data_IF_887904295699
#
_entry.id   IF_887904295699
#
_cell.length_a   1.000
_cell.length_b   1.000
_cell.length_c   1.000
_cell.angle_alpha   90.00
_cell.angle_beta   90.00
_cell.angle_gamma   90.00
#
_symmetry.space_group_name_H-M   'P 1'
#
loop_
_entity.id
_entity.type
_entity.pdbx_description
1 polymer ?
#
# COMPACT_ATOMS: atom_id res chain seq x y z
N UNK A 1 35.84 44.98 -11.12
CA UNK A 1 34.81 43.99 -12.14
C UNK A 1 34.84 42.56 -10.83
N UNK A 2 33.32 41.80 -11.30
CA UNK A 2 32.97 41.30 -9.46
C UNK A 2 33.34 39.98 -9.72
N UNK A 3 33.29 39.12 -8.57
CA UNK A 3 33.96 37.87 -8.98
C UNK A 3 32.50 37.12 -8.36
N UNK A 4 32.07 37.02 -9.64
CA UNK A 4 30.55 36.61 -9.84
C UNK A 4 30.25 34.89 -9.90
N UNK A 5 31.61 34.58 -10.22
CA UNK A 5 31.38 33.22 -11.06
C UNK A 5 32.05 31.74 -10.16
N UNK A 6 32.32 32.06 -9.06
CA UNK A 6 32.49 31.09 -7.84
C UNK A 6 31.34 30.48 -6.87
N UNK A 7 30.95 32.00 -6.72
CA UNK A 7 29.39 31.27 -5.55
C UNK A 7 28.13 30.15 -6.20
N UNK A 8 28.27 30.12 -7.40
CA UNK A 8 27.41 29.45 -8.24
C UNK A 8 27.15 27.67 -7.87
N UNK A 9 28.73 27.22 -7.88
CA UNK A 9 28.67 26.02 -7.47
C UNK A 9 28.70 25.27 -6.11
N UNK A 10 28.01 26.06 -4.94
CA UNK A 10 28.14 25.80 -3.53
C UNK A 10 26.79 25.77 -3.90
N UNK A 11 25.92 26.71 -4.31
CA UNK A 11 24.61 26.16 -4.46
C UNK A 11 23.68 24.68 -5.11
N UNK A 12 24.63 24.29 -6.16
CA UNK A 12 24.32 22.91 -6.97
C UNK A 12 24.66 22.12 -5.94
N UNK A 13 26.14 21.63 -5.29
CA UNK A 13 26.25 20.70 -4.12
C UNK A 13 24.68 20.28 -2.81
N UNK A 14 24.10 21.66 -2.24
CA UNK A 14 23.32 21.63 -1.54
C UNK A 14 22.01 20.82 -1.88
N UNK A 15 21.79 20.89 -3.42
CA UNK A 15 20.36 20.37 -3.36
C UNK A 15 20.65 18.82 -3.35
N UNK A 16 21.77 18.24 -3.25
CA UNK A 16 21.57 16.82 -3.26
C UNK A 16 21.59 16.13 -1.66
N UNK A 17 21.20 17.13 -0.69
CA UNK A 17 20.89 16.77 0.20
C UNK A 17 19.08 16.67 0.73
N UNK A 18 18.20 17.27 -0.19
CA UNK A 18 16.95 16.89 0.21
C UNK A 18 16.33 15.61 0.03
N UNK A 19 17.19 14.79 -0.08
CA UNK A 19 16.69 13.50 0.33
C UNK A 19 15.20 13.37 1.36
N UNK A 20 14.87 13.76 1.32
CA UNK A 20 13.98 13.54 2.39
C UNK A 20 12.52 12.68 2.81
N UNK A 21 12.90 11.42 3.20
CA UNK A 21 12.40 10.10 3.88
C UNK A 21 11.38 9.82 2.51
N UNK A 22 11.67 9.73 1.49
CA UNK A 22 10.83 9.25 0.32
C UNK A 22 10.33 8.45 0.80
N UNK A 23 8.73 7.73 0.60
CA UNK A 23 8.83 6.67 0.53
C UNK A 23 9.24 6.20 -0.95
N UNK A 24 9.92 4.92 -0.94
CA UNK A 24 10.20 4.05 -2.28
C UNK A 24 9.40 3.37 -2.37
N UNK A 25 8.17 3.45 -3.57
CA UNK A 25 7.21 2.80 -3.75
C UNK A 25 7.97 1.53 -4.33
N UNK A 26 8.65 1.73 -4.88
CA UNK A 26 9.35 0.63 -5.77
C UNK A 26 10.00 -0.37 -4.49
N UNK A 27 9.80 -0.27 -3.54
CA UNK A 27 10.00 -1.37 -2.31
C UNK A 27 8.53 -1.94 -2.11
N UNK A 28 8.90 -3.39 -1.13
CA UNK A 28 7.44 -3.86 -0.92
C UNK A 28 7.38 -2.81 0.77
N UNK A 29 8.16 -2.37 1.21
CA UNK A 29 7.74 -2.02 2.80
C UNK A 29 7.34 -0.83 2.51
N UNK A 30 7.61 0.25 1.21
CA UNK A 30 7.23 1.58 0.42
C UNK A 30 5.93 2.14 0.28
N UNK A 31 5.89 0.42 -0.65
CA UNK A 31 4.52 0.40 -0.69
C UNK A 31 3.39 0.03 -0.03
N UNK A 32 3.75 -1.10 0.91
CA UNK A 32 2.88 -0.80 2.30
C UNK A 32 2.53 0.24 2.41
N UNK A 33 3.77 1.17 3.09
CA UNK A 33 3.39 2.22 3.88
C UNK A 33 2.54 3.09 2.83
N UNK A 34 2.76 3.04 1.21
CA UNK A 34 1.66 3.71 0.76
C UNK A 34 0.49 3.38 0.90
N UNK A 35 -0.07 2.06 1.03
CA UNK A 35 -1.28 1.58 0.74
C UNK A 35 -1.58 1.75 2.01
N UNK A 36 -1.09 1.71 3.64
CA UNK A 36 -1.81 1.97 4.59
C UNK A 36 -1.99 3.69 4.67
N UNK A 37 -1.33 3.81 4.02
CA UNK A 37 -2.19 5.32 4.62
C UNK A 37 -2.95 6.07 3.58
N UNK A 38 -3.10 5.25 2.71
CA UNK A 38 -4.41 5.89 1.68
C UNK A 38 -5.36 5.18 2.52
N UNK A 39 -5.54 4.01 3.07
CA UNK A 39 -6.36 3.63 4.34
C UNK A 39 -6.51 4.38 5.40
N UNK A 40 -6.33 4.60 5.70
CA UNK A 40 -5.80 5.82 6.99
C UNK A 40 -6.63 6.99 6.80
N UNK A 41 -6.24 7.72 5.26
CA UNK A 41 -6.77 9.04 4.97
C UNK A 41 -8.43 8.76 4.14
N UNK A 42 -8.66 7.46 4.14
CA UNK A 42 -9.94 7.30 3.61
C UNK A 42 -10.16 7.50 1.94
N UNK A 43 -8.76 7.40 1.21
CA UNK A 43 -8.24 7.53 -0.17
C UNK A 43 -8.74 5.97 -0.48
N UNK A 44 -9.91 5.40 -0.62
CA UNK A 44 -10.17 4.09 -0.99
C UNK A 44 -9.72 3.98 -2.26
N UNK A 45 -9.80 4.58 -3.51
CA UNK A 45 -9.72 3.94 -4.50
C UNK A 45 -8.43 3.71 -4.60
N UNK A 46 -7.92 4.72 -4.01
CA UNK A 46 -6.14 4.56 -4.29
C UNK A 46 -5.41 3.25 -3.00
N UNK A 47 -6.38 3.10 -1.82
CA UNK A 47 -5.74 2.15 -1.19
C UNK A 47 -6.39 0.97 -2.27
N UNK A 48 -7.21 0.63 -2.49
CA UNK A 48 -7.79 -0.46 -4.04
C UNK A 48 -6.82 -0.80 -4.87
N UNK A 49 -6.55 -0.08 -5.30
CA UNK A 49 -5.32 0.15 -6.32
C UNK A 49 -4.32 -0.29 -6.02
N UNK A 50 -3.73 -0.04 -4.37
CA UNK A 50 -2.62 -0.64 -3.92
C UNK A 50 -2.90 -2.50 -3.46
N UNK A 51 -4.47 -3.02 -4.08
CA UNK A 51 -4.03 -4.36 -3.59
C UNK A 51 -3.71 -5.14 -5.19
N UNK A 52 -3.15 -6.48 -5.00
CA UNK A 52 -3.15 -7.36 -5.74
C UNK A 52 -4.24 -7.37 -7.01
N UNK A 53 -4.09 -7.84 -8.20
CA UNK A 53 -5.04 -7.69 -9.42
C UNK A 53 -5.54 -9.15 -8.99
N UNK A 54 -5.16 -9.95 -7.87
CA UNK A 54 -5.94 -11.84 -7.59
C UNK A 54 -6.45 -11.06 -6.32
N UNK A 55 -6.30 -10.35 -5.50
CA UNK A 55 -7.27 -9.71 -4.14
C UNK A 55 -8.12 -9.15 -5.00
N UNK A 56 -8.12 -8.17 -5.77
CA UNK A 56 -9.05 -7.50 -6.56
C UNK A 56 -9.82 -8.19 -7.01
N UNK A 57 -10.11 -9.61 -7.89
CA UNK A 57 -10.74 -10.59 -8.39
C UNK A 57 -11.35 -11.36 -6.97
N UNK A 58 -10.77 -11.81 -6.44
CA UNK A 58 -11.25 -12.15 -4.77
C UNK A 58 -12.15 -11.69 -4.59
N UNK A 59 -12.20 -10.14 -3.99
CA UNK A 59 -13.19 -8.99 -3.83
C UNK A 59 -14.17 -9.11 -4.66
N UNK A 60 -14.71 -8.90 -5.65
CA UNK A 60 -15.31 -8.82 -6.85
C UNK A 60 -16.15 -10.29 -7.30
N UNK A 61 -15.11 -11.20 -6.95
CA UNK A 61 -16.13 -12.71 -7.20
C UNK A 61 -16.89 -12.44 -5.74
N UNK A 62 -16.60 -12.22 -4.44
CA UNK A 62 -17.68 -12.30 -3.12
C UNK A 62 -18.53 -10.86 -3.59
N UNK A 63 -18.72 -9.88 -3.90
CA UNK A 63 -19.40 -9.14 -4.19
C UNK A 63 -20.64 -9.51 -5.07
N UNK A 64 -20.23 -10.35 -6.07
CA UNK A 64 -21.20 -11.50 -6.79
C UNK A 64 -21.45 -12.22 -6.59
N UNK A 65 -21.23 -13.13 -5.33
CA UNK A 65 -21.58 -14.28 -4.40
C UNK A 65 -22.57 -13.77 -3.58
N UNK A 66 -22.75 -12.24 -3.32
CA UNK A 66 -23.30 -11.66 -1.81
C UNK A 66 -24.89 -11.07 -3.28
N UNK A 67 -24.37 -10.63 -3.92
CA UNK A 67 -25.74 -10.33 -4.71
C UNK A 67 -26.57 -11.52 -5.18
N UNK A 68 -25.92 -12.68 -5.59
CA UNK A 68 -26.68 -13.53 -6.02
C UNK A 68 -27.29 -14.04 -4.45
N UNK A 69 -26.76 -14.39 -3.63
CA UNK A 69 -27.33 -14.33 -2.63
C UNK A 69 -28.84 -13.85 -2.19
N UNK A 70 -28.55 -12.44 -2.47
CA UNK A 70 -29.91 -11.86 -2.29
C UNK A 70 -30.80 -11.82 -2.91
N UNK A 71 -30.86 -12.52 -4.11
CA UNK A 71 -30.95 -12.73 -6.03
C UNK A 71 -31.64 -11.36 -6.38
N UNK A 72 -30.43 -10.68 -6.27
CA UNK A 72 -30.30 -9.39 -6.64
C UNK A 72 -30.51 -7.67 -5.88
N UNK A 73 -31.14 -8.09 -5.01
CA UNK A 73 -31.93 -6.63 -3.85
C UNK A 73 -30.47 -6.27 -3.33
N UNK A 74 -29.51 -6.78 -2.65
CA UNK A 74 -28.03 -5.82 -2.43
C UNK A 74 -27.16 -6.43 -3.84
N UNK A 75 -26.72 -5.15 -4.05
CA UNK A 75 -25.95 -5.07 -4.94
C UNK A 75 -24.60 -4.11 -4.36
N UNK A 76 -23.91 -4.98 -4.04
CA UNK A 76 -22.59 -4.60 -2.66
C UNK A 76 -21.23 -4.54 -3.90
N UNK A 77 -20.80 -3.13 -3.83
CA UNK A 77 -19.68 -2.77 -4.52
C UNK A 77 -18.28 -3.05 -3.78
N UNK A 78 -17.09 -3.60 -4.68
CA UNK A 78 -16.55 -4.62 -4.01
C UNK A 78 -15.56 -3.73 -3.42
N UNK A 79 -15.18 -2.23 -3.63
CA UNK A 79 -14.41 -1.31 -2.29
C UNK A 79 -15.15 -1.26 -1.40
N UNK A 80 -16.65 -0.94 -1.09
CA UNK A 80 -17.17 -0.70 0.48
C UNK A 80 -17.12 -1.89 1.16
N UNK A 81 -17.42 -3.01 0.02
CA UNK A 81 -17.20 -4.38 0.77
C UNK A 81 -15.78 -4.87 1.67
N UNK A 82 -14.58 -4.45 1.03
CA UNK A 82 -13.71 -4.72 1.72
C UNK A 82 -13.40 -3.47 2.73
N UNK A 83 -13.67 -2.24 3.11
CA UNK A 83 -13.75 -1.57 3.88
C UNK A 83 -14.77 -1.19 5.03
N UNK A 84 -15.82 -1.58 4.73
CA UNK A 84 -17.22 -1.22 5.22
C UNK A 84 -16.96 -1.43 7.23
N UNK A 85 -16.48 -2.58 7.08
CA UNK A 85 -16.29 -2.70 8.52
C UNK A 85 -14.44 -3.15 9.74
N UNK A 86 -14.28 -2.57 8.70
CA UNK A 86 -12.58 -2.37 9.13
C UNK A 86 -12.41 -0.95 10.01
N UNK A 87 -11.98 -1.19 11.02
CA UNK A 87 -11.92 0.29 11.69
C UNK A 87 -10.93 0.59 11.02
N UNK A 88 -10.32 1.91 11.34
CA UNK A 88 -9.38 2.77 10.87
C UNK A 88 -8.23 1.88 11.36
N UNK A 89 -6.93 1.63 10.51
CA UNK A 89 -5.68 1.29 10.62
C UNK A 89 -5.10 1.98 12.00
N UNK A 90 -5.19 1.07 12.70
CA UNK A 90 -3.83 1.95 14.20
C UNK A 90 -2.66 2.50 13.45
N UNK A 91 -1.72 3.69 13.63
CA UNK A 91 -0.29 3.77 13.23
C UNK A 91 0.11 2.77 13.51
N UNK A 92 1.16 2.61 12.49
CA UNK A 92 2.24 1.48 12.20
C UNK A 92 3.09 1.80 13.02
N UNK A 93 3.25 1.39 13.79
CA UNK A 93 5.25 1.84 14.62
C UNK A 93 5.95 1.18 13.77
N UNK A 94 6.02 -0.22 12.79
CA UNK A 94 6.80 -0.83 12.45
C UNK A 94 6.50 -1.48 10.98
N UNK A 95 7.54 -1.46 9.85
CA UNK A 95 7.40 -2.15 8.70
C UNK A 95 8.88 -2.40 8.79
N UNK A 96 8.89 -3.64 8.67
CA UNK A 96 10.08 -4.21 7.86
C UNK A 96 9.82 -5.52 7.30
N UNK A 97 10.64 -6.21 5.92
CA UNK A 97 11.05 -6.72 5.16
C UNK A 97 11.35 -8.17 5.59
N UNK A 98 10.58 -9.42 6.23
CA UNK A 98 11.14 -10.53 6.86
C UNK A 98 11.73 -11.28 5.87
N UNK A 99 11.08 -11.42 4.76
CA UNK A 99 11.87 -12.53 3.60
C UNK A 99 11.44 -11.79 2.13
N UNK A 100 12.25 -11.72 0.86
CA UNK A 100 12.00 -11.58 -0.62
C UNK A 100 12.41 -12.64 -1.24
N UNK A 101 11.60 -13.23 -2.08
CA UNK A 101 11.79 -14.51 -2.83
C UNK A 101 11.10 -13.76 -4.85
N UNK A 102 12.01 -13.33 -5.08
CA UNK A 102 11.74 -13.01 -6.53
C UNK A 102 10.76 -11.67 -6.37
N UNK A 103 9.74 -11.98 -6.93
CA UNK A 103 8.39 -11.23 -6.81
C UNK A 103 7.32 -11.46 -5.87
N UNK A 104 8.08 -12.26 -4.89
CA UNK A 104 6.92 -11.72 -3.50
C UNK A 104 7.96 -11.82 -2.55
N UNK A 105 7.12 -10.71 -1.52
CA UNK A 105 7.78 -10.52 -0.34
C UNK A 105 6.87 -10.78 0.96
N UNK A 106 7.66 -11.35 1.63
CA UNK A 106 6.75 -10.69 3.35
C UNK A 106 7.34 -10.09 4.46
N UNK A 107 6.52 -9.49 4.62
CA UNK A 107 6.33 -7.87 5.62
C UNK A 107 6.31 -8.43 7.05
N UNK A 108 6.82 -8.18 7.88
CA UNK A 108 6.18 -7.76 9.48
C UNK A 108 5.41 -6.23 9.62
N UNK A 109 4.65 -6.89 9.81
CA UNK A 109 3.81 -5.39 10.52
C UNK A 109 3.77 -4.74 12.01
N UNK A 110 4.04 -4.30 12.66
CA UNK A 110 3.61 -3.93 14.22
C UNK A 110 2.89 -2.82 14.11
N UNK A 111 1.77 -2.80 14.75
CA UNK A 111 0.74 -1.59 15.14
C UNK A 111 0.23 -2.24 16.67
N UNK A 112 0.20 -1.35 17.37
CA UNK A 112 -0.61 -0.97 18.52
C UNK A 112 0.16 -2.08 19.54
N UNK A 113 1.43 -2.30 19.49
CA UNK A 113 1.40 -3.65 20.33
C UNK A 113 1.16 -5.06 19.71
N UNK A 114 0.68 -5.48 18.29
CA UNK A 114 0.28 -6.56 17.60
C UNK A 114 1.36 -6.50 16.38
N UNK A 115 1.83 -7.58 16.01
CA UNK A 115 2.40 -8.27 14.99
C UNK A 115 1.69 -8.98 14.05
N UNK A 116 1.56 -8.33 12.97
CA UNK A 116 1.21 -9.10 11.20
C UNK A 116 2.15 -9.24 10.54
N UNK A 117 1.80 -10.31 9.58
CA UNK A 117 2.34 -10.53 8.26
C UNK A 117 1.87 -10.48 7.13
N UNK A 118 2.57 -9.57 6.25
CA UNK A 118 1.85 -9.47 5.21
C UNK A 118 2.74 -9.56 4.25
N UNK A 119 1.52 -10.27 2.74
CA UNK A 119 2.22 -10.80 1.89
C UNK A 119 2.29 -10.06 0.50
N UNK A 120 3.46 -9.13 -0.56
CA UNK A 120 3.63 -8.20 -1.40
C UNK A 120 3.69 -9.10 -2.39
N UNK A 121 3.33 -8.43 -3.59
CA UNK A 121 3.62 -9.42 -4.84
C UNK A 121 4.12 -8.10 -5.82
N UNK A 122 5.01 -8.22 -6.84
CA UNK A 122 5.39 -7.45 -7.61
C UNK A 122 4.75 -7.55 -8.95
N UNK A 123 4.07 -6.58 -9.53
CA UNK A 123 3.26 -6.39 -10.81
C UNK A 123 3.65 -5.57 -11.70
N UNK A 124 3.50 -5.60 -13.01
CA UNK A 124 4.45 -4.77 -14.19
C UNK A 124 3.78 -2.73 -13.40
N UNK A 125 3.01 -2.42 -12.83
CA UNK A 125 2.20 -1.36 -12.18
C UNK A 125 3.29 -1.23 -10.57
N UNK A 126 3.74 -1.92 -10.22
CA UNK A 126 4.99 -1.71 -8.73
C UNK A 126 4.47 -3.27 -7.84
N UNK A 127 4.88 -2.81 -6.94
CA UNK A 127 4.67 -3.74 -5.76
C UNK A 127 2.86 -3.59 -5.00
N UNK A 128 2.14 -4.45 -4.56
CA UNK A 128 0.74 -4.46 -4.41
C UNK A 128 0.74 -5.51 -3.32
N UNK A 129 0.05 -5.24 -1.98
CA UNK A 129 -0.50 -5.73 -1.08
C UNK A 129 -1.56 -7.27 -1.62
N UNK A 130 -0.87 -8.66 -1.24
CA UNK A 130 -1.94 -9.16 -1.73
C UNK A 130 -2.88 -10.47 -0.74
N UNK A 131 -3.98 -10.11 -0.49
CA UNK A 131 -4.40 -10.72 0.77
C UNK A 131 -5.56 -11.97 -0.09
N UNK A 132 -5.39 -12.47 -1.21
CA UNK A 132 -5.78 -13.00 -2.09
C UNK A 132 -6.19 -14.81 -1.00
N UNK A 133 -4.98 -14.98 -0.10
CA UNK A 133 -5.22 -16.34 0.97
C UNK A 133 -6.11 -15.79 1.74
N UNK A 134 -6.43 -14.44 2.05
CA UNK A 134 -6.95 -14.09 3.56
C UNK A 134 -7.59 -12.80 3.53
N UNK A 135 -8.67 -12.64 2.65
CA UNK A 135 -9.73 -11.58 2.15
C UNK A 135 -9.70 -10.62 2.92
N UNK A 136 -9.36 -10.55 4.24
CA UNK A 136 -9.68 -9.44 4.81
C UNK A 136 -8.18 -8.97 5.36
N UNK A 137 -8.20 -7.70 5.72
CA UNK A 137 -7.16 -6.66 6.12
C UNK A 137 -6.40 -6.88 7.45
#
# INVERSE_FOLDING_TARGET
MRPLAMTTWLLFALLALSGCSRLQPDTPVGAYQTFHRHVQRGELPKAYAGLSQQTQQVLKTRAQQVSDASGGMVKPEPLPLFFANVPVPADVQEVSLLRQEGDVATLVVRSAGRSGEVRMVREPSGWKVDFSASPQP
#
